data_IF_471236986449
#
_entry.id   IF_471236986449
#
_cell.length_a   1.000
_cell.length_b   1.000
_cell.length_c   1.000
_cell.angle_alpha   90.00
_cell.angle_beta   90.00
_cell.angle_gamma   90.00
#
_symmetry.space_group_name_H-M   'P 1'
#
loop_
_entity.id
_entity.type
_entity.pdbx_description
1 polymer ?
#
# COMPACT_ATOMS: atom_id res chain seq x y z
N UNK A 1 -21.72 -4.08 -21.75
CA UNK A 1 -20.21 -4.68 -22.00
C UNK A 1 -21.30 -6.34 -22.10
N UNK A 2 -22.06 -6.71 -23.42
CA UNK A 2 -22.53 -7.50 -23.43
C UNK A 2 -22.37 -8.13 -24.87
N UNK A 3 -22.23 -6.79 -25.75
CA UNK A 3 -22.45 -7.35 -26.75
C UNK A 3 -21.44 -8.34 -27.69
N UNK A 4 -19.77 -8.14 -26.93
CA UNK A 4 -19.11 -9.02 -27.59
C UNK A 4 -19.04 -10.23 -27.26
N UNK A 5 -19.58 -10.80 -25.96
CA UNK A 5 -20.05 -12.54 -25.56
C UNK A 5 -21.18 -12.55 -26.74
N UNK A 6 -22.05 -11.85 -27.10
CA UNK A 6 -23.12 -12.50 -27.78
C UNK A 6 -22.85 -12.80 -29.38
N UNK A 7 -21.89 -12.28 -29.54
CA UNK A 7 -21.66 -12.64 -31.30
C UNK A 7 -20.45 -13.51 -30.75
N UNK A 8 -20.00 -14.28 -29.59
CA UNK A 8 -19.21 -15.40 -29.86
C UNK A 8 -19.97 -16.54 -29.67
N UNK A 9 -21.60 -16.47 -29.16
CA UNK A 9 -22.25 -17.47 -28.51
C UNK A 9 -22.86 -18.04 -29.83
N UNK A 10 -23.68 -16.76 -30.96
CA UNK A 10 -23.75 -17.04 -32.22
C UNK A 10 -23.84 -17.70 -33.00
N UNK A 11 -21.94 -17.72 -33.14
CA UNK A 11 -20.91 -18.29 -34.18
C UNK A 11 -20.63 -19.85 -34.05
N UNK A 12 -20.60 -19.98 -32.05
CA UNK A 12 -20.84 -21.64 -31.95
C UNK A 12 -22.10 -22.27 -31.84
N UNK A 13 -23.51 -21.90 -32.14
CA UNK A 13 -24.27 -22.81 -31.95
C UNK A 13 -25.11 -22.74 -33.22
N UNK A 14 -24.45 -22.76 -34.64
CA UNK A 14 -25.34 -23.55 -35.52
C UNK A 14 -25.15 -25.28 -35.23
N UNK A 15 -26.41 -25.79 -35.11
CA UNK A 15 -26.57 -26.93 -34.93
C UNK A 15 -26.72 -27.83 -36.20
N UNK A 16 -26.65 -29.37 -36.40
CA UNK A 16 -26.08 -29.40 -37.42
C UNK A 16 -27.67 -29.99 -37.98
N UNK A 17 -27.87 -29.43 -39.04
CA UNK A 17 -29.02 -29.84 -39.99
C UNK A 17 -29.08 -30.94 -40.75
N UNK A 18 -29.45 -32.12 -40.87
CA UNK A 18 -29.60 -32.99 -41.95
C UNK A 18 -29.59 -32.90 -43.01
N UNK A 19 -28.76 -32.82 -44.14
CA UNK A 19 -29.13 -32.92 -45.23
C UNK A 19 -28.00 -33.20 -46.44
N UNK A 20 -28.53 -33.97 -47.17
CA UNK A 20 -28.18 -34.12 -48.67
C UNK A 20 -26.38 -34.69 -48.53
N UNK A 21 -26.21 -36.12 -49.31
CA UNK A 21 -25.29 -35.98 -49.92
C UNK A 21 -24.59 -35.24 -51.11
N UNK A 22 -23.11 -35.04 -51.03
CA UNK A 22 -22.69 -33.89 -52.08
C UNK A 22 -21.24 -34.10 -51.59
N UNK A 23 -20.07 -34.35 -52.27
CA UNK A 23 -18.46 -34.39 -51.97
C UNK A 23 -18.59 -33.01 -51.94
N UNK A 24 -18.14 -32.61 -50.54
CA UNK A 24 -16.79 -31.56 -50.76
C UNK A 24 -15.57 -32.02 -49.70
N UNK A 25 -14.60 -32.22 -50.04
CA UNK A 25 -13.12 -32.08 -48.85
C UNK A 25 -13.57 -30.87 -47.71
N UNK A 26 -14.25 -31.26 -46.86
CA UNK A 26 -14.23 -30.45 -45.24
C UNK A 26 -12.71 -29.74 -45.59
N UNK A 27 -12.21 -28.52 -44.96
CA UNK A 27 -10.96 -28.39 -45.25
C UNK A 27 -10.92 -28.61 -43.39
N UNK A 28 -10.26 -29.38 -42.86
CA UNK A 28 -9.34 -29.89 -41.72
C UNK A 28 -8.39 -28.67 -41.62
N UNK A 29 -8.70 -27.73 -41.63
CA UNK A 29 -7.40 -26.48 -40.85
C UNK A 29 -7.11 -26.74 -39.89
N UNK A 30 -5.96 -27.75 -39.71
CA UNK A 30 -4.97 -28.29 -38.63
C UNK A 30 -4.88 -26.59 -38.71
N UNK A 31 -4.75 -25.82 -37.79
CA UNK A 31 -4.95 -24.84 -36.97
C UNK A 31 -2.97 -24.39 -37.43
N UNK A 32 -2.64 -23.97 -38.65
CA UNK A 32 -1.27 -23.98 -39.05
C UNK A 32 -0.63 -23.15 -37.88
N UNK A 33 0.97 -23.75 -38.03
CA UNK A 33 1.58 -23.80 -36.58
C UNK A 33 1.75 -22.12 -36.54
N UNK A 34 1.70 -21.38 -37.32
CA UNK A 34 1.61 -19.68 -37.30
C UNK A 34 0.35 -19.30 -36.35
N UNK A 35 -1.24 -19.69 -36.47
CA UNK A 35 -1.79 -19.49 -35.93
C UNK A 35 -2.06 -20.05 -34.10
N UNK A 36 -1.29 -21.56 -34.37
CA UNK A 36 -1.26 -21.77 -32.82
C UNK A 36 -0.32 -21.12 -32.34
N UNK A 37 0.86 -20.53 -32.99
CA UNK A 37 2.18 -19.97 -32.49
C UNK A 37 1.84 -18.51 -31.86
N UNK A 38 0.57 -17.86 -32.56
CA UNK A 38 0.35 -16.57 -32.17
C UNK A 38 -0.61 -16.32 -31.26
N UNK A 39 -1.53 -17.61 -31.36
CA UNK A 39 -2.75 -17.51 -30.15
C UNK A 39 -1.78 -17.74 -28.93
N UNK A 40 -0.51 -18.63 -29.19
CA UNK A 40 0.45 -18.44 -27.83
C UNK A 40 1.13 -17.49 -27.29
N UNK A 41 1.39 -16.79 -28.41
CA UNK A 41 2.35 -15.02 -28.18
C UNK A 41 0.91 -14.37 -27.35
N UNK A 42 -0.55 -14.72 -27.61
CA UNK A 42 -1.03 -13.88 -26.90
C UNK A 42 -1.67 -14.19 -25.91
N UNK A 43 -1.28 -15.63 -25.15
CA UNK A 43 -1.77 -15.89 -24.17
C UNK A 43 -0.43 -15.87 -23.07
N UNK A 44 0.86 -15.53 -23.74
CA UNK A 44 1.91 -15.38 -22.83
C UNK A 44 1.54 -13.80 -22.55
N UNK A 45 1.53 -12.49 -23.54
CA UNK A 45 1.42 -11.48 -23.38
C UNK A 45 0.24 -11.62 -22.30
N UNK A 46 -0.85 -11.67 -22.32
CA UNK A 46 -2.13 -11.42 -21.88
C UNK A 46 -1.66 -11.71 -20.08
N UNK A 47 -0.94 -13.33 -19.96
CA UNK A 47 -0.71 -13.34 -18.57
C UNK A 47 0.55 -12.31 -17.97
N UNK A 48 1.40 -12.06 -18.90
CA UNK A 48 2.25 -10.98 -18.47
C UNK A 48 1.46 -9.52 -17.87
N UNK A 49 0.31 -9.10 -18.69
CA UNK A 49 -0.39 -7.97 -18.52
C UNK A 49 -1.23 -8.31 -17.18
N UNK A 50 -1.64 -9.34 -17.35
CA UNK A 50 -3.03 -9.68 -15.80
C UNK A 50 -1.62 -10.00 -14.93
N UNK A 51 -0.86 -10.51 -14.52
CA UNK A 51 0.43 -10.17 -13.38
C UNK A 51 1.06 -8.62 -13.14
N UNK A 52 0.81 -7.52 -14.40
CA UNK A 52 1.29 -6.50 -13.95
C UNK A 52 0.59 -5.73 -13.15
N UNK A 53 -1.21 -5.99 -13.97
CA UNK A 53 -2.34 -5.19 -13.25
C UNK A 53 -2.44 -5.78 -11.74
N UNK A 54 -2.41 -7.34 -11.49
CA UNK A 54 -2.42 -7.30 -10.18
C UNK A 54 -1.22 -7.44 -9.52
N UNK A 55 -0.06 -6.99 -9.57
CA UNK A 55 0.66 -6.21 -9.09
C UNK A 55 0.93 -4.83 -8.93
N UNK A 56 0.62 -4.08 -9.87
CA UNK A 56 -0.25 -2.91 -9.65
C UNK A 56 -1.20 -2.41 -8.67
N UNK A 57 -2.24 -3.49 -8.39
CA UNK A 57 -3.39 -3.60 -7.55
C UNK A 57 -2.69 -3.81 -5.68
N UNK A 58 -1.77 -4.88 -6.15
CA UNK A 58 -0.90 -4.69 -4.53
C UNK A 58 -0.65 -4.05 -4.34
N UNK A 59 0.16 -3.27 -5.08
CA UNK A 59 1.45 -1.95 -4.64
C UNK A 59 0.86 -0.90 -4.53
N UNK A 60 -0.92 -0.60 -5.04
CA UNK A 60 -1.49 0.33 -4.11
C UNK A 60 -2.37 0.46 -3.05
N UNK A 61 -2.25 -0.80 -2.67
CA UNK A 61 -3.23 -1.03 -1.45
C UNK A 61 -2.00 -1.18 -0.12
N UNK A 62 -0.93 -1.34 -0.43
CA UNK A 62 0.26 -1.09 0.14
C UNK A 62 0.38 0.39 0.00
N UNK A 63 0.39 1.53 -0.79
CA UNK A 63 0.66 2.64 -0.39
C UNK A 63 -0.39 3.54 -0.26
N UNK A 64 -1.93 2.89 0.08
CA UNK A 64 -2.80 3.23 0.81
C UNK A 64 -2.22 3.01 2.35
N UNK A 65 -1.64 1.39 2.29
CA UNK A 65 -2.14 1.35 3.94
C UNK A 65 -0.61 2.03 4.35
N UNK A 66 0.64 2.61 3.52
CA UNK A 66 1.75 3.63 4.08
C UNK A 66 0.56 4.96 4.49
N UNK A 67 -0.03 5.37 3.74
CA UNK A 67 -0.97 6.70 3.80
C UNK A 67 -1.82 7.14 5.42
N UNK A 68 -2.12 5.73 4.95
CA UNK A 68 -2.57 5.30 7.04
C UNK A 68 -2.12 5.53 7.80
N UNK A 69 -0.99 5.00 7.54
CA UNK A 69 -0.13 5.27 8.60
C UNK A 69 0.68 6.59 8.71
N UNK A 70 0.87 7.52 7.85
CA UNK A 70 1.33 8.90 8.19
C UNK A 70 -0.01 9.63 8.73
N UNK A 71 -0.92 9.05 8.45
CA UNK A 71 -2.21 10.02 8.87
C UNK A 71 -2.63 9.51 10.22
N UNK A 72 -2.08 8.46 10.73
CA UNK A 72 -1.93 7.87 12.27
C UNK A 72 -0.91 8.30 12.74
N UNK A 73 0.49 8.70 12.26
CA UNK A 73 1.52 9.07 12.94
C UNK A 73 0.84 11.01 13.22
N UNK A 74 0.47 11.36 12.51
CA UNK A 74 -0.08 12.96 12.56
C UNK A 74 -0.85 13.08 13.80
N UNK A 75 -1.91 12.28 14.10
CA UNK A 75 -2.87 12.03 14.64
C UNK A 75 -2.22 11.55 16.29
N UNK A 76 -1.30 10.67 16.16
CA UNK A 76 -0.28 10.13 17.38
C UNK A 76 0.50 11.66 18.18
N UNK A 77 1.19 12.61 16.77
CA UNK A 77 1.65 13.92 17.29
C UNK A 77 0.70 14.73 18.08
N UNK A 78 -0.51 15.27 17.33
CA UNK A 78 -1.50 16.18 17.88
C UNK A 78 -1.86 15.49 19.24
N UNK A 79 -2.33 14.39 19.59
CA UNK A 79 -2.55 13.73 20.68
C UNK A 79 -1.45 14.18 21.84
N UNK A 80 -0.74 13.60 21.75
CA UNK A 80 0.84 14.19 22.13
C UNK A 80 0.62 15.53 22.58
N UNK A 81 0.70 16.44 21.76
CA UNK A 81 0.27 17.68 21.86
C UNK A 81 -0.93 18.74 22.79
N UNK A 82 -1.87 17.72 22.55
CA UNK A 82 -3.33 17.56 22.91
C UNK A 82 -2.79 17.20 24.75
N UNK A 83 -2.25 16.27 24.93
CA UNK A 83 -1.96 15.78 26.42
C UNK A 83 -1.20 15.97 26.93
N UNK A 84 -0.40 16.93 26.13
CA UNK A 84 0.58 17.45 27.14
C UNK A 84 0.27 18.93 27.75
N UNK A 85 -0.56 19.97 26.59
CA UNK A 85 -1.61 20.61 27.45
C UNK A 85 -2.54 20.59 27.86
N UNK A 86 -2.98 19.69 28.12
CA UNK A 86 -3.87 19.61 29.60
C UNK A 86 -3.60 19.00 30.71
N UNK A 87 -2.63 18.36 30.40
CA UNK A 87 -0.98 18.87 31.74
C UNK A 87 -1.00 19.66 32.10
N UNK A 88 -0.44 21.09 31.39
CA UNK A 88 -0.44 22.10 31.80
C UNK A 88 -1.57 22.78 32.44
N UNK A 89 -2.50 22.61 32.07
CA UNK A 89 -3.96 23.04 32.80
C UNK A 89 -4.55 22.41 34.12
N UNK A 90 -3.85 21.33 34.07
CA UNK A 90 -4.73 20.79 35.32
C UNK A 90 -3.11 21.05 36.58
N UNK A 91 -2.39 21.20 35.78
CA UNK A 91 -0.81 21.77 36.74
C UNK A 91 -1.63 23.33 37.70
N UNK A 92 -1.61 24.12 36.46
CA UNK A 92 -2.08 25.11 36.86
C UNK A 92 -3.60 25.50 37.62
N UNK A 93 -4.25 24.81 37.48
CA UNK A 93 -5.44 24.66 38.76
C UNK A 93 -5.39 24.08 39.77
N UNK A 94 -4.21 22.93 39.73
CA UNK A 94 -3.95 22.44 41.27
C UNK A 94 -3.05 23.39 42.05
N UNK A 95 -1.94 24.25 41.30
CA UNK A 95 -0.99 24.98 41.63
C UNK A 95 -1.67 26.22 41.92
N UNK A 96 -2.81 26.56 41.49
CA UNK A 96 -3.67 27.67 41.81
C UNK A 96 -4.38 27.27 43.04
N UNK A 97 -5.10 25.86 43.28
CA UNK A 97 -6.03 25.58 44.42
C UNK A 97 -4.69 25.55 45.43
N UNK A 98 -3.45 25.08 45.76
CA UNK A 98 -2.29 25.02 46.68
C UNK A 98 -2.35 25.88 47.06
N UNK A 99 -1.95 27.30 46.41
CA UNK A 99 -1.77 28.81 46.88
C UNK A 99 -3.07 29.15 47.70
N UNK A 100 -4.19 29.09 47.01
CA UNK A 100 -5.21 29.58 47.85
C UNK A 100 -4.99 28.74 49.14
N UNK A 101 -5.55 27.53 49.80
CA UNK A 101 -4.89 27.04 50.60
C UNK A 101 -3.71 27.20 51.16
N UNK A 102 -2.67 27.64 50.89
CA UNK A 102 -1.78 27.74 51.39
C UNK A 102 -1.90 29.69 52.26
N UNK A 103 -2.52 30.20 51.22
CA UNK A 103 -2.76 31.59 51.59
C UNK A 103 -3.73 31.83 52.96
N UNK A 104 -4.99 30.58 52.70
CA UNK A 104 -5.76 30.21 54.15
C UNK A 104 -5.34 29.87 55.77
N UNK A 105 -4.46 28.82 55.41
CA UNK A 105 -3.48 28.48 56.01
C UNK A 105 -2.56 29.70 57.43
N UNK A 106 -2.18 31.14 56.23
CA UNK A 106 -1.21 31.80 57.10
C UNK A 106 0.07 31.62 56.33
N UNK A 107 0.24 29.98 55.51
CA UNK A 107 1.31 30.07 55.08
C UNK A 107 2.12 31.57 54.59
N UNK A 108 3.21 31.87 54.69
CA UNK A 108 4.19 32.77 53.98
C UNK A 108 4.86 32.55 52.39
N UNK A 109 3.77 32.67 51.31
CA UNK A 109 3.94 32.25 49.87
C UNK A 109 5.39 33.22 49.32
N UNK A 110 5.76 34.09 50.32
CA UNK A 110 7.19 34.94 49.71
C UNK A 110 8.49 34.06 50.24
N UNK A 111 8.00 33.17 51.42
CA UNK A 111 8.87 32.73 52.01
C UNK A 111 10.21 31.66 50.68
N UNK A 112 11.19 32.13 51.00
CA UNK A 112 12.30 31.47 50.09
C UNK A 112 12.68 29.66 50.02
N UNK A 113 11.75 28.93 50.92
CA UNK A 113 11.32 27.55 50.67
C UNK A 113 10.61 27.39 49.92
N UNK A 114 9.23 28.16 49.74
CA UNK A 114 8.20 27.88 49.45
C UNK A 114 8.33 28.29 47.92
N UNK A 115 8.91 29.40 47.35
CA UNK A 115 9.47 29.47 46.21
C UNK A 115 10.39 28.52 45.34
N UNK A 116 11.30 28.18 46.15
CA UNK A 116 12.29 26.69 46.19
C UNK A 116 11.21 25.47 45.82
N UNK A 117 10.33 24.87 46.50
CA UNK A 117 9.38 24.55 45.93
C UNK A 117 8.43 24.75 44.68
N UNK A 118 8.07 25.63 45.07
CA UNK A 118 7.61 26.05 43.59
C UNK A 118 8.28 25.88 42.10
N UNK A 119 9.64 26.15 42.36
CA UNK A 119 10.56 25.82 41.47
C UNK A 119 10.61 24.75 40.43
N UNK A 120 10.87 23.99 41.97
CA UNK A 120 10.86 22.55 41.97
C UNK A 120 10.06 21.55 40.84
N UNK A 121 8.96 22.22 41.77
CA UNK A 121 7.68 22.02 41.09
C UNK A 121 7.60 22.38 39.27
N UNK A 122 7.26 23.29 39.47
CA UNK A 122 7.88 23.60 38.01
C UNK A 122 8.39 22.74 37.08
N UNK A 123 9.65 23.01 37.29
CA UNK A 123 10.76 21.79 36.51
C UNK A 123 10.07 20.27 36.71
N UNK A 124 9.93 19.86 37.40
CA UNK A 124 9.10 18.62 37.52
C UNK A 124 7.81 18.28 36.76
N UNK A 125 6.48 19.35 36.37
CA UNK A 125 6.14 19.59 35.40
C UNK A 125 6.81 19.92 33.72
N UNK A 126 7.17 20.63 33.82
CA UNK A 126 7.83 20.91 32.46
C UNK A 126 8.71 19.46 31.64
N UNK A 127 9.74 18.69 32.47
CA UNK A 127 9.90 17.40 32.12
C UNK A 127 8.94 16.66 31.99
N UNK A 128 7.80 16.49 32.70
CA UNK A 128 6.94 15.02 32.40
C UNK A 128 6.10 15.32 30.99
N UNK A 129 5.81 16.88 31.03
CA UNK A 129 5.26 17.24 29.82
C UNK A 129 6.04 17.44 28.81
N UNK A 130 7.64 17.52 28.41
CA UNK A 130 8.54 17.25 27.46
C UNK A 130 8.70 15.59 27.03
N UNK A 131 8.66 14.55 28.44
CA UNK A 131 8.41 13.30 27.95
C UNK A 131 7.01 12.62 27.41
N UNK A 132 6.47 13.38 27.73
CA UNK A 132 4.86 13.22 27.29
C UNK A 132 4.66 13.36 25.65
N UNK A 133 5.77 14.49 25.41
CA UNK A 133 5.61 15.08 23.68
C UNK A 133 6.71 13.95 22.99
N UNK A 134 7.65 13.91 23.76
CA UNK A 134 8.66 12.73 23.48
C UNK A 134 8.46 11.42 23.05
N UNK A 135 7.71 10.66 23.95
CA UNK A 135 6.86 9.79 23.55
C UNK A 135 5.85 9.47 22.21
N UNK A 136 5.22 10.60 22.04
CA UNK A 136 4.19 10.63 21.04
C UNK A 136 5.26 10.65 20.23
N UNK A 137 5.89 11.56 19.66
CA UNK A 137 7.00 11.87 18.53
C UNK A 137 7.66 10.57 18.14
N UNK A 138 8.17 10.14 19.40
CA UNK A 138 8.87 8.30 18.74
C UNK A 138 8.11 7.71 18.23
N UNK A 139 7.13 7.35 18.70
CA UNK A 139 5.84 6.54 17.54
C UNK A 139 5.21 6.83 16.96
N UNK A 140 4.95 8.06 16.51
CA UNK A 140 4.76 8.94 14.89
C UNK A 140 6.12 8.45 14.25
N UNK A 141 7.39 8.49 14.52
CA UNK A 141 8.46 8.86 13.74
C UNK A 141 8.25 7.16 13.48
N UNK A 142 7.98 6.21 14.22
CA UNK A 142 8.29 4.93 13.90
C UNK A 142 7.25 4.48 13.12
N UNK A 143 6.05 4.87 13.23
CA UNK A 143 4.80 4.85 12.04
C UNK A 143 5.65 5.44 10.66
N UNK A 144 6.10 6.98 10.72
CA UNK A 144 6.35 7.12 9.32
C UNK A 144 7.39 6.10 8.99
N UNK A 145 8.54 5.90 9.56
CA UNK A 145 9.34 4.95 9.33
C UNK A 145 8.83 3.41 8.44
N UNK A 146 7.97 2.99 9.15
CA UNK A 146 7.40 1.67 8.68
C UNK A 146 6.39 1.67 7.51
N UNK A 147 5.64 3.31 7.11
CA UNK A 147 5.03 3.79 6.15
C UNK A 147 5.93 3.89 4.69
N UNK A 148 7.42 4.55 5.29
CA UNK A 148 8.25 4.42 4.10
C UNK A 148 8.54 2.90 3.80
N UNK A 149 9.03 2.33 4.13
CA UNK A 149 9.28 0.59 4.11
C UNK A 149 7.96 0.44 3.18
N UNK A 150 6.73 0.07 3.52
CA UNK A 150 5.82 -0.08 2.96
C UNK A 150 5.22 -0.10 1.54
N UNK A 151 5.74 1.76 1.41
CA UNK A 151 5.46 2.34 0.13
C UNK A 151 6.55 2.17 -0.54
N UNK A 152 8.25 1.82 0.22
CA UNK A 152 9.12 1.23 -0.79
C UNK A 152 9.40 -0.25 -1.16
N UNK A 153 8.68 -1.36 -0.25
CA UNK A 153 8.07 -2.39 -0.70
C UNK A 153 7.09 -2.60 -2.02
N UNK A 154 6.00 -1.38 -1.68
CA UNK A 154 4.70 -1.49 -2.85
C UNK A 154 5.99 -1.24 -4.26
N UNK A 155 6.96 -0.31 -4.34
CA UNK A 155 7.46 0.04 -5.43
C UNK A 155 8.22 -0.96 -6.21
N UNK A 156 9.20 -2.10 -5.10
CA UNK A 156 9.58 -3.17 -5.32
C UNK A 156 9.06 -4.19 -5.89
N UNK A 157 7.75 -4.65 -5.27
CA UNK A 157 7.09 -5.82 -5.63
C UNK A 157 6.04 -5.73 -7.17
N UNK A 158 6.18 -4.29 -7.61
CA UNK A 158 5.50 -3.30 -8.63
C UNK A 158 6.64 -3.72 -9.66
N UNK A 159 7.69 -2.98 -9.72
CA UNK A 159 9.16 -3.13 -10.48
C UNK A 159 9.60 -4.35 -10.47
N UNK A 160 9.61 -5.19 -9.75
CA UNK A 160 10.25 -6.50 -9.99
C UNK A 160 9.14 -7.14 -10.74
N UNK A 161 8.18 -7.31 -10.48
CA UNK A 161 7.10 -7.65 -11.56
C UNK A 161 6.61 -7.47 -12.23
N UNK A 162 7.06 -6.43 -12.76
CA UNK A 162 7.30 -5.60 -14.51
C UNK A 162 8.30 -6.55 -15.15
N UNK A 163 9.38 -5.95 -14.96
CA UNK A 163 10.76 -6.19 -15.04
C UNK A 163 10.52 -8.26 -15.23
N UNK A 164 10.39 -8.69 -14.74
CA UNK A 164 9.96 -10.50 -15.09
C UNK A 164 9.30 -10.67 -15.57
N UNK A 165 7.96 -9.82 -15.92
CA UNK A 165 6.97 -10.27 -16.99
C UNK A 165 7.52 -9.95 -18.09
N UNK A 166 8.46 -9.16 -18.76
CA UNK A 166 9.23 -8.37 -19.53
C UNK A 166 10.21 -9.48 -20.28
N UNK A 167 10.85 -9.83 -19.16
CA UNK A 167 11.95 -10.63 -18.99
C UNK A 167 11.67 -12.38 -20.07
N UNK A 168 10.40 -12.74 -18.95
CA UNK A 168 9.74 -13.77 -19.86
C UNK A 168 9.03 -13.86 -20.72
N UNK A 169 8.42 -12.35 -21.25
CA UNK A 169 7.67 -12.23 -22.62
C UNK A 169 9.00 -12.03 -23.63
N UNK A 170 10.44 -11.43 -23.23
CA UNK A 170 11.25 -11.55 -24.36
C UNK A 170 12.09 -12.69 -24.27
N UNK A 171 11.95 -13.69 -23.54
CA UNK A 171 12.59 -15.03 -23.60
C UNK A 171 11.77 -16.08 -24.14
N UNK A 172 10.35 -16.01 -24.04
CA UNK A 172 9.35 -16.58 -24.84
C UNK A 172 9.23 -16.25 -26.64
N UNK A 173 10.02 -15.12 -26.63
CA UNK A 173 9.81 -14.58 -28.16
C UNK A 173 11.65 -15.23 -28.61
N UNK A 174 12.25 -15.27 -27.68
CA UNK A 174 13.54 -15.55 -27.98
C UNK A 174 13.40 -17.16 -28.17
N UNK A 175 13.37 -18.28 -27.63
CA UNK A 175 12.95 -19.42 -28.12
C UNK A 175 12.54 -19.88 -29.29
N UNK A 176 11.59 -19.03 -29.89
CA UNK A 176 10.60 -18.62 -30.68
C UNK A 176 11.20 -18.96 -31.96
N UNK A 177 12.29 -17.16 -32.24
CA UNK A 177 13.17 -17.35 -32.93
C UNK A 177 14.01 -18.83 -33.49
N UNK A 178 14.68 -19.26 -32.04
CA UNK A 178 15.39 -19.91 -32.10
C UNK A 178 14.91 -21.14 -32.56
N UNK A 179 13.42 -22.08 -32.21
CA UNK A 179 12.70 -22.42 -33.14
C UNK A 179 12.55 -22.80 -34.35
N UNK A 180 12.43 -20.90 -35.02
CA UNK A 180 11.98 -20.93 -36.84
C UNK A 180 13.31 -20.82 -37.38
N UNK A 181 14.85 -21.17 -36.69
CA UNK A 181 15.69 -21.06 -37.18
C UNK A 181 16.00 -22.26 -37.30
N UNK A 182 15.86 -23.36 -36.60
CA UNK A 182 15.71 -24.53 -36.42
C UNK A 182 15.09 -25.94 -37.35
N UNK A 183 13.83 -25.12 -37.95
CA UNK A 183 12.90 -25.74 -38.77
C UNK A 183 12.68 -25.31 -40.25
N UNK A 184 13.44 -23.90 -40.46
CA UNK A 184 13.81 -23.78 -41.78
C UNK A 184 15.19 -24.25 -42.47
N UNK A 185 16.03 -24.92 -42.27
CA UNK A 185 17.23 -25.35 -42.49
C UNK A 185 17.50 -26.99 -42.73
N UNK A 186 16.16 -27.45 -42.69
CA UNK A 186 16.16 -29.27 -43.96
C UNK A 186 15.67 -29.17 -44.82
#
# INVERSE_FOLDING_TARGET
>A
MTEFLERYYSEMSGSPQAGSAGDEPMPTASPSSQTLSTAQQGASVASALFQIAAAGGRARDMQRSAGDQIVAAAAEEADALRAANEQTRQFLRASGRLRVAAAASGVDLGSASVQQLDRELANASEETRADTVRRGFSRAYARRGYARRLAANAAESFGGTVVSSTINAAEAAGEKITQLLTQGGG
#
